data_IF_178050479596
#
_entry.id   IF_178050479596
#
_cell.length_a   1.000
_cell.length_b   1.000
_cell.length_c   1.000
_cell.angle_alpha   90.00
_cell.angle_beta   90.00
_cell.angle_gamma   90.00
#
_symmetry.space_group_name_H-M   'P 1'
#
loop_
_entity.id
_entity.type
_entity.pdbx_description
1 polymer ?
#
# COMPACT_ATOMS: atom_id res chain seq x y z
N UNK A 1 2.06 1.90 -4.70
CA UNK A 1 1.35 1.86 -4.06
C UNK A 1 0.45 2.61 -2.86
N UNK A 2 1.05 2.91 -2.10
CA UNK A 2 1.34 4.16 -1.18
C UNK A 2 0.41 5.47 -1.40
N UNK A 3 0.96 6.17 -2.72
CA UNK A 3 0.45 7.13 -3.18
C UNK A 3 -1.28 7.01 -3.44
N UNK A 4 -1.06 5.65 -4.88
CA UNK A 4 -2.27 5.67 -4.48
C UNK A 4 -3.57 5.32 -3.84
N UNK A 5 -3.03 5.02 -2.63
CA UNK A 5 -4.03 4.55 -0.90
C UNK A 5 -4.18 6.09 -0.73
N UNK A 6 -3.25 6.74 -0.82
CA UNK A 6 -3.67 8.15 0.32
C UNK A 6 -4.49 8.72 -0.83
N UNK A 7 -4.50 9.02 -2.19
CA UNK A 7 -4.99 9.50 -2.82
C UNK A 7 -6.70 8.77 -2.84
N UNK A 8 -6.44 7.35 -3.39
CA UNK A 8 -8.17 7.04 -2.64
C UNK A 8 -8.91 7.24 -1.90
N UNK A 9 -7.80 7.64 -0.58
CA UNK A 9 -8.68 8.11 0.82
C UNK A 9 -8.82 9.08 0.62
N UNK A 10 -8.06 10.06 0.17
CA UNK A 10 -8.32 11.29 0.03
C UNK A 10 -9.60 11.76 -0.84
N UNK A 11 -9.63 11.17 -1.69
CA UNK A 11 -11.30 11.35 -2.89
C UNK A 11 -12.38 10.97 -1.74
N UNK A 12 -12.30 9.47 -1.37
CA UNK A 12 -13.80 8.92 -0.62
C UNK A 12 -13.73 10.01 0.55
N UNK A 13 -12.83 10.29 1.25
CA UNK A 13 -12.74 11.12 2.21
C UNK A 13 -13.60 12.83 2.09
N UNK A 14 -13.23 13.16 0.47
CA UNK A 14 -13.77 14.52 0.39
C UNK A 14 -15.03 14.55 -0.26
N UNK A 15 -15.59 13.14 -0.82
CA UNK A 15 -16.66 13.04 -1.51
C UNK A 15 -18.13 12.77 -0.35
N UNK A 16 -17.00 12.85 0.78
CA UNK A 16 -18.53 12.53 2.02
C UNK A 16 -19.43 13.58 2.01
N UNK A 17 -18.86 14.68 2.58
CA UNK A 17 -19.74 15.85 2.50
C UNK A 17 -20.78 16.24 1.80
N UNK A 18 -20.09 16.01 0.16
CA UNK A 18 -20.60 16.14 -0.88
C UNK A 18 -22.32 15.05 -1.27
N UNK A 19 -21.63 14.05 -0.58
CA UNK A 19 -22.89 13.02 -0.52
C UNK A 19 -24.03 13.42 0.48
N UNK A 20 -23.89 13.92 1.92
CA UNK A 20 -25.03 14.68 2.34
C UNK A 20 -25.70 15.75 1.61
N UNK A 21 -24.85 16.44 0.89
CA UNK A 21 -25.25 17.48 0.66
C UNK A 21 -26.37 17.21 -0.70
N UNK A 22 -26.27 15.53 -1.20
CA UNK A 22 -26.75 15.33 -2.11
C UNK A 22 -27.94 14.86 -1.75
N UNK A 23 -27.95 14.07 -0.37
CA UNK A 23 -29.18 13.53 0.09
C UNK A 23 -29.97 14.82 0.57
N UNK A 24 -29.61 15.84 0.84
CA UNK A 24 -30.55 16.83 1.20
C UNK A 24 -31.15 17.69 -0.32
N UNK A 25 -30.94 17.36 -1.23
CA UNK A 25 -30.88 17.44 -2.55
C UNK A 25 -30.42 19.00 -2.82
N UNK A 26 -29.47 19.50 -2.59
CA UNK A 26 -29.25 20.86 -3.02
C UNK A 26 -28.31 20.92 -3.94
N UNK A 27 -27.81 20.12 -4.72
CA UNK A 27 -27.17 20.02 -5.54
C UNK A 27 -27.26 18.89 -7.18
N UNK A 28 -26.99 19.22 -8.02
CA UNK A 28 -27.23 18.83 -9.11
C UNK A 28 -25.67 17.98 -9.56
N UNK A 29 -25.62 16.62 -9.68
CA UNK A 29 -24.73 16.23 -9.69
C UNK A 29 -24.26 14.33 -9.34
N UNK A 30 -25.57 14.40 -9.32
CA UNK A 30 -25.78 13.13 -8.18
C UNK A 30 -25.11 11.75 -8.60
N UNK A 31 -24.77 11.54 -9.90
CA UNK A 31 -24.37 10.14 -10.51
C UNK A 31 -23.05 10.04 -10.53
N UNK A 32 -22.10 11.37 -10.69
CA UNK A 32 -20.81 11.15 -10.45
C UNK A 32 -19.99 11.29 -9.47
N UNK A 33 -20.64 11.73 -8.51
CA UNK A 33 -20.48 12.17 -7.37
C UNK A 33 -20.27 10.65 -6.88
N UNK A 34 -21.48 9.84 -6.38
CA UNK A 34 -22.10 8.94 -6.21
C UNK A 34 -20.74 7.92 -6.77
N UNK A 35 -20.71 7.65 -8.07
CA UNK A 35 -19.91 6.87 -8.59
C UNK A 35 -18.09 6.96 -8.34
N UNK A 36 -18.06 8.01 -7.86
CA UNK A 36 -16.71 8.86 -7.79
C UNK A 36 -16.53 8.18 -6.24
N UNK A 37 -17.23 8.24 -4.98
CA UNK A 37 -17.25 7.60 -3.90
C UNK A 37 -16.82 6.40 -3.74
N UNK A 38 -17.97 5.48 -4.66
CA UNK A 38 -18.12 3.76 -4.76
C UNK A 38 -16.55 3.66 -5.02
N UNK A 39 -16.29 4.22 -6.04
CA UNK A 39 -14.87 3.70 -7.05
C UNK A 39 -13.88 3.53 -6.28
N UNK A 40 -13.80 5.13 -5.71
CA UNK A 40 -12.64 5.22 -4.38
C UNK A 40 -12.38 3.99 -3.87
N UNK A 41 -13.50 4.01 -2.51
CA UNK A 41 -13.82 3.25 -1.54
C UNK A 41 -13.94 2.03 -2.16
N UNK A 42 -13.84 1.03 -3.43
CA UNK A 42 -13.60 0.11 -3.22
C UNK A 42 -12.23 -0.09 -3.96
N UNK A 43 -11.40 0.51 -4.43
CA UNK A 43 -10.06 0.81 -4.96
C UNK A 43 -9.26 1.14 -3.54
N UNK A 44 -9.61 1.44 -2.66
CA UNK A 44 -9.20 2.06 -1.53
C UNK A 44 -9.14 0.56 -0.23
N UNK A 45 -10.15 0.17 -0.23
CA UNK A 45 -10.16 -1.27 0.01
C UNK A 45 -9.02 -2.59 0.02
N UNK A 46 -9.19 -2.66 -1.04
CA UNK A 46 -8.27 -2.98 -2.19
C UNK A 46 -7.09 -3.00 -2.53
N UNK A 47 -6.72 -1.61 -2.03
CA UNK A 47 -5.36 -1.35 -2.07
C UNK A 47 -5.09 -1.24 -0.44
N UNK A 48 -5.48 -1.24 0.59
CA UNK A 48 -5.33 -1.33 1.71
C UNK A 48 -5.11 -2.99 2.11
N UNK A 49 -5.38 -3.75 1.78
CA UNK A 49 -5.14 -5.01 1.84
C UNK A 49 -3.42 -5.67 1.18
N UNK A 50 -3.54 -5.36 -0.19
CA UNK A 50 -2.33 -5.19 -0.95
C UNK A 50 -0.64 -4.34 -0.37
N UNK A 51 -1.16 -3.20 0.17
CA UNK A 51 -0.34 -2.18 1.25
C UNK A 51 0.38 -2.86 2.54
N UNK A 52 -1.23 -3.80 3.09
CA UNK A 52 -0.24 -4.14 4.44
C UNK A 52 0.53 -5.84 3.87
N UNK A 53 -0.18 -6.28 3.05
CA UNK A 53 0.74 -7.62 2.91
C UNK A 53 1.98 -7.54 2.07
N UNK A 54 2.17 -6.12 1.13
CA UNK A 54 3.63 -5.82 1.07
C UNK A 54 4.60 -4.95 1.63
N UNK A 55 4.07 -4.48 2.55
CA UNK A 55 4.36 -3.78 4.42
C UNK A 55 5.46 -5.22 4.84
N UNK A 56 4.28 -6.49 5.16
CA UNK A 56 4.72 -7.17 5.65
C UNK A 56 5.81 -7.90 5.10
N UNK A 57 5.49 -7.88 3.39
CA UNK A 57 6.94 -8.54 2.80
C UNK A 57 8.48 -8.09 3.07
N UNK A 58 8.19 -6.69 3.05
CA UNK A 58 9.39 -5.69 3.59
C UNK A 58 9.96 -6.02 4.47
N UNK A 59 9.26 -6.03 5.50
CA UNK A 59 9.95 -5.96 7.02
C UNK A 59 10.49 -7.84 7.15
N UNK A 60 10.14 -8.56 6.28
CA UNK A 60 10.66 -9.73 6.45
C UNK A 60 12.11 -10.29 5.72
N UNK A 61 12.30 -9.06 4.87
CA UNK A 61 13.07 -9.19 3.61
C UNK A 61 12.80 -10.26 2.56
N UNK A 62 11.33 -10.28 2.36
CA UNK A 62 10.45 -11.01 1.44
C UNK A 62 10.05 -11.00 -0.04
N UNK A 63 10.36 -11.59 -0.93
CA UNK A 63 9.60 -11.34 -1.89
C UNK A 63 8.35 -11.94 -2.09
N UNK A 64 7.17 -11.60 -3.12
CA UNK A 64 5.98 -12.78 -3.26
C UNK A 64 6.20 -14.43 -3.30
N UNK A 65 7.11 -13.95 -4.33
CA UNK A 65 7.49 -15.65 -5.23
C UNK A 65 8.43 -15.96 -3.88
N UNK A 66 9.29 -15.87 -3.02
CA UNK A 66 9.78 -16.26 -1.90
C UNK A 66 8.49 -17.07 -0.47
N UNK A 67 7.49 -15.53 -0.70
CA UNK A 67 6.35 -15.92 0.38
C UNK A 67 5.67 -17.56 -0.04
N UNK A 68 5.82 -17.78 -1.36
CA UNK A 68 4.89 -19.12 -1.51
C UNK A 68 5.74 -20.17 -2.06
N UNK A 69 7.01 -19.92 -1.99
CA UNK A 69 8.12 -21.13 -2.19
C UNK A 69 9.34 -20.71 -1.51
N UNK A 70 9.83 -21.32 -0.63
CA UNK A 70 10.62 -21.31 0.76
C UNK A 70 11.92 -21.43 -0.84
N UNK A 71 12.96 -20.50 -0.27
CA UNK A 71 14.28 -21.01 -1.01
C UNK A 71 15.22 -21.60 -0.21
N UNK A 72 15.81 -22.19 -0.95
CA UNK A 72 16.86 -23.57 -0.80
C UNK A 72 18.16 -22.93 -0.29
N UNK A 73 18.88 -23.17 0.66
CA UNK A 73 20.37 -22.51 0.77
C UNK A 73 20.68 -23.69 1.04
N UNK A 74 22.35 -23.39 0.37
CA UNK A 74 23.06 -24.10 0.30
C UNK A 74 23.56 -25.18 1.56
N UNK A 75 23.69 -24.24 2.70
CA UNK A 75 23.50 -24.76 4.34
C UNK A 75 22.16 -25.06 4.61
N UNK A 76 21.76 -25.60 5.40
CA UNK A 76 20.16 -25.30 6.41
C UNK A 76 19.65 -26.27 5.62
N UNK A 77 19.24 -26.09 4.26
CA UNK A 77 17.96 -25.99 3.53
C UNK A 77 16.69 -25.58 3.37
N UNK A 78 15.63 -25.87 3.20
CA UNK A 78 14.29 -24.71 3.09
C UNK A 78 14.70 -23.80 4.24
N UNK A 79 14.63 -22.48 4.09
CA UNK A 79 15.02 -21.33 5.24
C UNK A 79 14.22 -19.78 4.60
N UNK A 80 12.90 -19.51 5.44
CA UNK A 80 11.73 -18.56 4.77
C UNK A 80 12.30 -17.29 5.41
N UNK A 81 13.70 -17.47 6.72
CA UNK A 81 13.86 -16.42 7.29
C UNK A 81 15.50 -15.74 6.76
N UNK A 82 16.11 -17.39 5.35
CA UNK A 82 17.32 -16.71 5.25
C UNK A 82 17.80 -15.36 4.61
N UNK A 83 17.48 -14.56 4.39
CA UNK A 83 17.67 -13.10 3.96
C UNK A 83 17.10 -11.85 5.03
N UNK A 84 16.40 -12.56 6.38
CA UNK A 84 16.33 -11.64 7.16
C UNK A 84 17.33 -11.00 7.91
N UNK A 85 17.44 -9.81 7.82
CA UNK A 85 19.00 -9.22 9.00
C UNK A 85 18.25 -8.49 10.08
N UNK A 86 16.58 -8.41 9.75
CA UNK A 86 16.11 -7.65 11.09
C UNK A 86 15.20 -6.36 10.54
N UNK A 87 14.00 -6.19 10.98
CA UNK A 87 12.85 -5.43 10.50
C UNK A 87 13.43 -4.27 10.01
N UNK A 88 14.24 -3.23 10.84
CA UNK A 88 14.73 -1.97 10.21
C UNK A 88 15.76 -1.83 8.77
N UNK A 89 16.62 -2.75 9.17
CA UNK A 89 18.22 -3.59 8.16
C UNK A 89 17.07 -3.57 6.89
N UNK A 90 16.05 -4.81 7.32
CA UNK A 90 15.23 -5.04 5.53
C UNK A 90 14.25 -3.74 5.00
N UNK A 91 13.95 -2.92 6.09
CA UNK A 91 13.07 -1.74 5.63
C UNK A 91 14.54 -0.93 4.82
N UNK A 92 15.59 -0.82 5.25
CA UNK A 92 16.48 -0.08 4.75
C UNK A 92 17.02 -0.23 3.43
N UNK A 93 16.90 -1.84 3.04
CA UNK A 93 17.31 -2.13 2.30
C UNK A 93 16.95 -1.72 1.01
N UNK A 94 15.36 -1.50 0.90
CA UNK A 94 14.36 -1.70 0.18
C UNK A 94 14.19 0.62 0.01
N UNK A 95 14.81 1.03 1.06
CA UNK A 95 13.97 1.99 1.06
C UNK A 95 15.85 3.22 1.38
N UNK A 96 16.42 2.51 1.55
CA UNK A 96 17.97 3.39 1.79
C UNK A 96 18.12 4.26 2.95
N UNK A 97 19.15 4.27 3.48
CA UNK A 97 19.36 5.03 4.67
C UNK A 97 18.96 6.31 4.65
N UNK A 98 18.59 7.02 4.05
CA UNK A 98 17.95 8.05 3.74
C UNK A 98 16.71 8.70 3.92
N UNK A 99 16.15 8.39 5.05
CA UNK A 99 14.84 8.85 6.02
C UNK A 99 14.08 9.96 5.18
N UNK A 100 14.60 10.69 4.45
CA UNK A 100 14.38 12.21 3.64
C UNK A 100 13.69 11.70 2.13
N UNK A 101 14.12 10.69 1.45
CA UNK A 101 14.30 9.66 0.09
C UNK A 101 12.96 8.77 0.22
N UNK A 102 12.57 8.23 1.61
CA UNK A 102 11.35 7.62 1.51
C UNK A 102 10.30 7.95 1.02
N UNK A 103 10.08 9.00 0.83
CA UNK A 103 8.52 9.55 0.31
C UNK A 103 8.79 10.30 -1.48
N UNK A 104 9.97 10.15 -1.34
CA UNK A 104 10.48 10.66 -3.05
C UNK A 104 10.37 9.35 -3.66
N UNK A 105 10.00 9.32 -5.09
CA UNK A 105 10.07 8.55 -6.14
C UNK A 105 11.12 8.16 -6.68
N UNK A 106 12.50 8.03 -5.65
CA UNK A 106 13.87 8.44 -6.55
C UNK A 106 14.61 6.95 -5.97
N UNK A 107 15.45 6.46 -6.94
CA UNK A 107 16.38 5.32 -6.55
C UNK A 107 17.29 5.72 -5.33
N UNK A 108 17.16 5.20 -4.41
CA UNK A 108 18.24 5.07 -2.91
C UNK A 108 19.54 4.23 -3.38
N UNK A 109 20.39 4.32 -2.96
CA UNK A 109 21.13 2.76 -2.88
C UNK A 109 21.40 2.26 -1.13
#
# INVERSE_FOLDING_TARGET
>A
LGYALLYCLYVACSTIPYMELLWTGKIDGRFHILFLFFVSLMFAISLVSLFGYHCYLVLLNRTTLESFRTPIFRYGGPDKNGFSLGKLNNFQEVFGDDWRLWFVPVYTR
#
